data_IF_768567423962
#
_entry.id   IF_768567423962
#
_cell.length_a   1.000
_cell.length_b   1.000
_cell.length_c   1.000
_cell.angle_alpha   90.00
_cell.angle_beta   90.00
_cell.angle_gamma   90.00
#
_symmetry.space_group_name_H-M   'P 1'
#
loop_
_entity.id
_entity.type
_entity.pdbx_description
1 polymer ?
#
# COMPACT_ATOMS: atom_id res chain seq x y z
N UNK A 1 -23.89 3.20 7.45
CA UNK A 1 -22.94 3.67 8.48
C UNK A 1 -23.02 2.05 9.23
N UNK A 2 -24.02 1.66 9.82
CA UNK A 2 -23.94 0.78 11.03
C UNK A 2 -23.70 -0.56 10.57
N UNK A 3 -23.82 -1.06 8.95
CA UNK A 3 -22.97 -1.76 8.64
C UNK A 3 -21.51 -2.00 7.88
N UNK A 4 -21.31 -0.59 7.57
CA UNK A 4 -19.45 -0.28 7.24
C UNK A 4 -18.85 -0.45 8.67
N UNK A 5 -19.55 0.09 9.64
CA UNK A 5 -18.91 -0.04 11.08
C UNK A 5 -18.78 -1.51 11.47
N UNK A 6 -20.24 -2.67 11.37
CA UNK A 6 -20.46 -3.86 11.95
C UNK A 6 -19.52 -4.28 11.33
N UNK A 7 -18.85 -4.13 9.75
CA UNK A 7 -17.59 -4.88 9.16
C UNK A 7 -16.37 -4.50 8.94
N UNK A 8 -16.10 -3.47 10.14
CA UNK A 8 -15.02 -3.01 10.24
C UNK A 8 -14.23 -1.94 9.13
N UNK A 9 -15.11 -1.84 8.26
CA UNK A 9 -15.00 -0.62 7.49
C UNK A 9 -14.85 0.71 7.77
N UNK A 10 -13.10 1.37 7.40
CA UNK A 10 -12.65 2.53 7.89
C UNK A 10 -13.35 4.15 7.29
N UNK A 11 -13.32 4.96 7.96
CA UNK A 11 -13.39 6.12 7.16
C UNK A 11 -13.04 6.46 6.06
N UNK A 12 -13.68 7.12 5.19
CA UNK A 12 -13.11 6.96 3.32
C UNK A 12 -12.78 8.35 3.62
N UNK A 13 -13.18 8.89 4.22
CA UNK A 13 -12.91 10.63 4.25
C UNK A 13 -12.12 10.93 6.09
N UNK A 14 -10.97 12.12 6.16
CA UNK A 14 -11.08 12.33 7.52
C UNK A 14 -12.28 12.84 8.48
N UNK A 15 -12.71 14.01 7.27
CA UNK A 15 -13.96 14.52 8.26
C UNK A 15 -15.04 13.87 8.66
N UNK A 16 -15.21 12.29 8.27
CA UNK A 16 -16.21 11.18 8.56
C UNK A 16 -15.71 10.81 10.48
N UNK A 17 -14.47 11.31 10.85
CA UNK A 17 -13.99 10.85 12.37
C UNK A 17 -14.90 11.80 12.68
N UNK A 18 -15.16 12.83 12.48
CA UNK A 18 -16.07 14.28 13.57
C UNK A 18 -17.43 13.31 13.46
N UNK A 19 -17.76 12.75 13.17
CA UNK A 19 -18.99 11.73 12.54
C UNK A 19 -19.10 10.87 14.04
N UNK A 20 -20.44 11.01 14.65
CA UNK A 20 -20.27 10.33 16.06
C UNK A 20 -20.02 8.85 15.92
N UNK A 21 -21.03 8.09 14.99
CA UNK A 21 -20.22 6.52 14.81
C UNK A 21 -18.79 6.19 14.89
N UNK A 22 -18.52 6.98 13.96
CA UNK A 22 -16.85 6.83 13.47
C UNK A 22 -16.01 7.23 14.82
N UNK A 23 -16.63 8.68 15.22
CA UNK A 23 -15.82 8.94 16.39
C UNK A 23 -15.92 8.45 17.87
N UNK A 24 -17.06 7.29 18.35
CA UNK A 24 -17.34 6.03 19.05
C UNK A 24 -16.51 4.78 19.04
N UNK A 25 -16.46 4.63 17.58
CA UNK A 25 -16.04 3.89 17.23
C UNK A 25 -13.88 3.31 17.50
N UNK A 26 -13.79 3.05 18.26
CA UNK A 26 -12.02 2.98 19.08
C UNK A 26 -11.61 2.57 17.67
N UNK A 27 -11.59 1.20 17.25
CA UNK A 27 -11.05 0.53 16.34
C UNK A 27 -10.80 1.34 14.89
N UNK A 28 -12.07 1.57 14.27
CA UNK A 28 -11.98 2.89 12.90
C UNK A 28 -11.41 3.76 12.98
N UNK A 29 -11.07 4.44 14.37
CA UNK A 29 -10.80 5.85 14.54
C UNK A 29 -9.09 5.69 14.75
N UNK A 30 -8.95 4.99 15.40
CA UNK A 30 -7.29 4.79 15.53
C UNK A 30 -6.92 4.01 14.36
N UNK A 31 -7.37 3.52 13.74
CA UNK A 31 -6.71 2.73 12.21
C UNK A 31 -7.01 3.59 11.16
N UNK A 32 -7.87 4.40 11.20
CA UNK A 32 -7.73 5.71 9.83
C UNK A 32 -6.45 6.77 10.00
N UNK A 33 -6.52 7.09 11.35
CA UNK A 33 -5.12 7.86 11.56
C UNK A 33 -4.00 7.16 10.78
N UNK A 34 -3.86 6.07 10.24
CA UNK A 34 -2.60 5.17 9.73
C UNK A 34 -2.47 5.68 8.60
N UNK A 35 -3.25 5.86 8.12
CA UNK A 35 -3.54 6.47 6.54
C UNK A 35 -2.62 7.29 6.06
N UNK A 36 -2.29 8.07 6.76
CA UNK A 36 -1.69 9.29 6.32
C UNK A 36 0.11 8.75 6.41
N UNK A 37 0.18 7.49 6.57
CA UNK A 37 1.66 6.86 6.54
C UNK A 37 1.32 5.70 5.10
N UNK A 38 0.24 5.58 4.31
CA UNK A 38 -0.25 4.57 3.32
C UNK A 38 -0.24 5.15 2.09
N UNK A 39 0.22 4.95 0.91
CA UNK A 39 -0.11 5.20 -0.45
C UNK A 39 -1.47 4.57 -0.91
N UNK A 40 -2.30 5.08 -1.67
CA UNK A 40 -2.94 4.28 -2.68
C UNK A 40 -2.50 3.10 -3.81
N UNK A 41 -2.96 2.19 -3.73
CA UNK A 41 -2.29 1.30 -4.77
C UNK A 41 -2.60 1.73 -6.20
N UNK A 42 -1.30 1.35 -6.43
CA UNK A 42 -1.23 1.79 -8.26
C UNK A 42 -2.74 1.76 -9.25
N UNK A 43 -3.44 2.38 -9.90
CA UNK A 43 -4.15 2.24 -10.69
C UNK A 43 -3.28 2.51 -12.13
N UNK A 44 -2.93 1.35 -12.17
CA UNK A 44 -2.11 0.45 -13.40
C UNK A 44 -2.47 -0.41 -14.35
N UNK A 45 -2.80 -0.73 -14.82
CA UNK A 45 -3.06 -2.15 -16.19
C UNK A 45 -1.96 -3.27 -15.83
N UNK A 46 -0.59 -2.74 -15.53
CA UNK A 46 0.86 -3.37 -14.95
C UNK A 46 0.42 -3.48 -13.07
N UNK A 47 -0.20 -2.92 -12.89
CA UNK A 47 -0.29 -2.79 -11.27
C UNK A 47 0.02 -4.35 -11.15
N UNK A 48 -0.37 -5.50 -11.25
CA UNK A 48 -0.06 -7.06 -10.84
C UNK A 48 1.29 -7.07 -10.69
N UNK A 49 2.06 -6.63 -12.05
CA UNK A 49 3.36 -6.68 -12.44
C UNK A 49 4.49 -6.53 -11.19
N UNK A 50 4.18 -4.78 -11.07
CA UNK A 50 4.55 -4.39 -9.56
C UNK A 50 4.55 -4.97 -8.24
N UNK A 51 3.10 -5.87 -7.70
CA UNK A 51 3.19 -6.33 -7.09
C UNK A 51 4.12 -7.54 -6.51
N UNK A 52 4.09 -8.12 -7.77
CA UNK A 52 4.56 -9.77 -8.01
C UNK A 52 6.20 -9.67 -7.67
N UNK A 53 6.84 -8.54 -8.69
CA UNK A 53 8.23 -8.58 -8.11
C UNK A 53 8.55 -7.34 -7.31
N UNK A 54 7.88 -7.15 -6.80
CA UNK A 54 8.08 -6.44 -5.12
C UNK A 54 8.33 -7.43 -3.90
N UNK A 55 7.00 -8.10 -4.07
CA UNK A 55 7.25 -9.60 -3.38
C UNK A 55 8.16 -10.08 -3.58
N UNK A 56 8.63 -10.52 -4.93
CA UNK A 56 9.64 -11.36 -5.01
C UNK A 56 11.31 -10.72 -4.48
N UNK A 57 11.54 -9.64 -4.88
CA UNK A 57 12.49 -8.52 -3.75
C UNK A 57 12.75 -8.93 -2.59
N UNK A 58 11.28 -8.68 -2.46
CA UNK A 58 11.16 -8.87 -0.32
C UNK A 58 11.89 -10.04 0.15
N UNK A 59 11.16 -11.46 -0.38
CA UNK A 59 11.12 -12.72 -0.44
C UNK A 59 12.98 -12.69 -0.57
N UNK A 60 13.53 -12.41 -1.83
CA UNK A 60 15.11 -12.75 -1.65
C UNK A 60 15.45 -12.26 -0.37
N UNK A 61 15.21 -10.98 0.25
CA UNK A 61 15.77 -10.31 1.22
C UNK A 61 15.48 -11.18 2.44
N UNK A 62 14.49 -11.60 2.77
CA UNK A 62 13.65 -12.24 4.00
C UNK A 62 14.46 -13.53 4.01
N UNK A 63 15.12 -14.37 3.06
CA UNK A 63 15.53 -15.62 2.90
C UNK A 63 17.16 -15.35 3.13
N UNK A 64 17.43 -14.26 2.85
CA UNK A 64 19.09 -13.92 2.78
C UNK A 64 19.75 -14.17 1.48
N UNK A 65 19.46 -14.37 0.79
CA UNK A 65 19.81 -15.00 -0.95
C UNK A 65 20.33 -13.62 -1.41
N UNK A 66 19.79 -12.25 -1.52
CA UNK A 66 20.17 -11.45 -1.64
C UNK A 66 20.08 -9.40 -0.39
N UNK A 67 21.18 -9.32 -0.73
CA UNK A 67 21.19 -8.15 -0.25
C UNK A 67 20.00 -6.82 0.02
N UNK A 68 19.35 -6.17 0.84
CA UNK A 68 18.36 -4.74 0.58
C UNK A 68 18.48 -4.28 -1.06
N UNK A 69 20.09 -3.58 -0.77
CA UNK A 69 20.52 -2.62 -2.09
C UNK A 69 20.20 -3.07 -3.14
N UNK A 70 20.65 -4.66 -3.35
CA UNK A 70 20.49 -5.66 -4.62
C UNK A 70 19.18 -5.82 -5.00
N UNK A 71 18.47 -6.26 -3.86
CA UNK A 71 17.00 -6.48 -4.40
C UNK A 71 16.02 -5.17 -4.76
N UNK A 72 16.50 -4.05 -4.29
CA UNK A 72 16.14 -2.72 -4.44
C UNK A 72 16.05 -2.50 -6.37
N UNK A 73 17.23 -2.45 -6.41
CA UNK A 73 18.45 -2.29 -7.65
C UNK A 73 17.84 -3.57 -9.01
N UNK A 74 17.45 -4.69 -8.49
CA UNK A 74 16.71 -5.98 -9.32
C UNK A 74 15.08 -4.84 -9.38
N UNK A 75 14.69 -4.79 -8.62
CA UNK A 75 13.17 -4.66 -8.76
C UNK A 75 13.07 -3.30 -9.42
N UNK A 76 13.97 -2.04 -9.45
CA UNK A 76 14.24 -0.82 -9.97
C UNK A 76 14.10 -1.06 -11.77
N UNK A 77 15.26 -1.71 -12.04
CA UNK A 77 15.73 -2.59 -12.84
C UNK A 77 14.21 -2.92 -13.47
N UNK A 78 13.79 -3.98 -13.20
CA UNK A 78 12.51 -4.82 -13.54
C UNK A 78 11.86 -3.82 -13.98
N UNK A 79 10.97 -2.64 -12.84
CA UNK A 79 9.89 -1.82 -13.79
C UNK A 79 10.54 -1.01 -14.22
N UNK A 80 11.56 -0.30 -15.02
CA UNK A 80 12.11 0.47 -15.95
C UNK A 80 12.16 -0.26 -17.14
N UNK A 81 12.10 -1.63 -17.28
CA UNK A 81 12.73 -2.94 -18.39
C UNK A 81 10.92 -3.10 -18.87
N UNK A 82 9.96 -3.14 -17.77
CA UNK A 82 8.53 -3.62 -18.24
C UNK A 82 7.78 -2.28 -18.64
N UNK A 83 8.16 -1.14 -18.20
CA UNK A 83 7.25 0.29 -17.64
C UNK A 83 7.53 1.30 -18.86
N UNK A 84 9.06 1.32 -18.63
CA UNK A 84 10.13 2.36 -19.74
C UNK A 84 9.77 3.78 -18.92
N UNK A 85 9.17 4.80 -19.54
CA UNK A 85 8.35 6.44 -19.23
C UNK A 85 7.46 6.20 -18.47
N UNK A 86 6.47 5.09 -18.49
CA UNK A 86 5.64 5.28 -17.64
C UNK A 86 5.80 5.05 -15.99
N UNK A 87 6.96 4.49 -15.34
CA UNK A 87 7.33 4.48 -14.31
C UNK A 87 8.39 5.79 -14.08
N UNK A 88 7.97 6.38 -13.03
CA UNK A 88 8.47 7.57 -12.31
C UNK A 88 9.14 7.37 -11.50
N UNK A 89 10.78 7.67 -11.33
CA UNK A 89 11.47 6.55 -10.09
C UNK A 89 12.00 8.26 -9.48
N UNK A 90 12.01 8.65 -8.18
CA UNK A 90 12.46 9.91 -7.33
C UNK A 90 13.07 9.19 -6.07
#
# INVERSE_FOLDING_TARGET
>A
TKHALGSGHLAIRESQLAFRPYAEAKYAKEVTKVLKYTNFAPNHAKAPFYWETLFEAIAGVETGEVGPEEALDFWVNRMKSELGDEVIIR
#
